data_IF_299194146538
#
_entry.id   IF_299194146538
#
_cell.length_a   1.000
_cell.length_b   1.000
_cell.length_c   1.000
_cell.angle_alpha   90.00
_cell.angle_beta   90.00
_cell.angle_gamma   90.00
#
_symmetry.space_group_name_H-M   'P 1'
#
loop_
_entity.id
_entity.type
_entity.pdbx_description
1 polymer ?
#
# COMPACT_ATOMS: atom_id res chain seq x y z
N UNK A 1 0.99 -12.89 6.66
CA UNK A 1 2.84 -13.28 6.70
C UNK A 1 2.90 -14.03 5.27
N UNK A 2 1.76 -15.32 4.93
CA UNK A 2 2.20 -15.60 3.43
C UNK A 2 2.36 -15.26 2.22
N UNK A 3 1.46 -14.03 2.29
CA UNK A 3 1.69 -12.93 1.28
C UNK A 3 2.95 -12.63 0.96
N UNK A 4 3.79 -12.52 2.58
CA UNK A 4 5.30 -11.93 2.67
C UNK A 4 6.33 -13.06 1.86
N UNK A 5 5.83 -13.87 2.00
CA UNK A 5 6.49 -14.84 1.66
C UNK A 5 6.76 -15.27 -0.11
N UNK A 6 5.50 -15.27 -0.59
CA UNK A 6 4.77 -15.50 -1.87
C UNK A 6 5.73 -14.19 -2.38
N UNK A 7 5.83 -13.02 -2.44
CA UNK A 7 6.52 -11.66 -2.77
C UNK A 7 8.04 -11.96 -2.59
N UNK A 8 8.46 -12.62 -1.34
CA UNK A 8 10.26 -12.50 -1.48
C UNK A 8 11.01 -13.04 -2.37
N UNK A 9 9.98 -14.49 -3.54
CA UNK A 9 10.78 -14.59 -4.82
C UNK A 9 11.07 -13.37 -5.57
N UNK A 10 10.54 -12.56 -5.76
CA UNK A 10 10.28 -11.46 -6.72
C UNK A 10 11.98 -10.36 -6.22
N UNK A 11 12.03 -9.97 -4.62
CA UNK A 11 12.81 -9.26 -4.16
C UNK A 11 13.82 -9.72 -4.82
N UNK A 12 15.60 -9.42 -4.25
CA UNK A 12 16.64 -9.24 -5.00
C UNK A 12 16.87 -9.96 -3.29
N UNK A 13 17.86 -10.66 -4.05
CA UNK A 13 18.33 -12.00 -2.53
C UNK A 13 19.40 -11.20 -1.44
N UNK A 14 20.03 -9.55 -1.84
CA UNK A 14 20.76 -8.29 -1.08
C UNK A 14 19.72 -7.90 0.05
N UNK A 15 20.28 -6.70 -0.08
CA UNK A 15 19.75 -4.96 0.67
C UNK A 15 18.47 -5.29 0.32
N UNK A 16 18.06 -4.83 1.17
CA UNK A 16 16.43 -4.08 0.96
C UNK A 16 16.20 -2.63 1.10
N UNK A 17 15.62 -2.05 0.31
CA UNK A 17 14.93 -0.74 1.07
C UNK A 17 13.17 -0.82 0.34
N UNK A 18 12.59 -0.76 1.67
CA UNK A 18 11.24 -1.08 1.52
C UNK A 18 10.96 0.73 1.96
N UNK A 19 9.65 0.61 1.51
CA UNK A 19 9.06 1.95 1.75
C UNK A 19 7.01 1.59 2.64
N UNK A 20 6.57 2.36 3.57
CA UNK A 20 5.77 2.20 3.78
C UNK A 20 4.93 3.09 3.55
N UNK A 21 4.26 3.68 2.83
CA UNK A 21 3.56 4.92 2.60
C UNK A 21 2.15 4.67 2.94
N UNK A 22 1.73 5.99 3.56
CA UNK A 22 0.62 6.37 4.31
C UNK A 22 0.48 4.88 5.50
N UNK A 23 1.63 5.14 6.45
CA UNK A 23 1.99 3.90 7.44
C UNK A 23 1.22 3.41 8.18
N UNK A 24 0.39 5.33 8.77
CA UNK A 24 -0.59 4.82 9.90
C UNK A 24 -0.06 4.48 11.34
N UNK A 25 -0.15 3.19 12.27
CA UNK A 25 -0.04 2.35 13.51
C UNK A 25 1.28 1.51 12.52
N UNK A 26 1.15 1.26 11.85
CA UNK A 26 2.85 0.90 11.21
C UNK A 26 2.40 -0.77 11.41
N UNK A 27 1.84 -1.29 11.97
CA UNK A 27 1.19 -3.20 12.24
C UNK A 27 1.80 -3.76 11.20
N UNK A 28 2.12 -3.71 10.11
CA UNK A 28 2.57 -4.18 8.39
C UNK A 28 3.87 -4.10 8.59
N UNK A 29 4.36 -2.52 8.78
CA UNK A 29 5.65 -2.15 8.55
C UNK A 29 6.37 -2.82 9.82
N UNK A 30 6.17 -3.03 10.93
CA UNK A 30 6.80 -3.89 11.81
C UNK A 30 6.74 -5.63 11.78
N UNK A 31 5.55 -5.85 10.97
CA UNK A 31 5.40 -7.23 10.76
C UNK A 31 6.53 -7.44 9.42
N UNK A 32 6.50 -6.87 8.76
CA UNK A 32 7.49 -6.98 7.31
C UNK A 32 9.59 -6.77 7.62
N UNK A 33 9.58 -5.92 8.45
CA UNK A 33 10.67 -5.86 9.15
C UNK A 33 11.13 -6.51 10.11
N UNK A 34 10.66 -7.07 10.85
CA UNK A 34 11.03 -8.43 11.90
C UNK A 34 11.02 -9.65 10.93
N UNK A 35 10.21 -9.41 9.89
CA UNK A 35 10.21 -10.97 8.71
C UNK A 35 11.82 -10.67 8.26
N UNK A 36 12.21 -9.75 7.38
CA UNK A 36 12.97 -9.98 6.47
C UNK A 36 14.23 -9.69 7.66
N UNK A 37 14.58 -8.61 8.23
CA UNK A 37 15.81 -8.10 9.26
C UNK A 37 16.13 -8.90 10.18
N UNK A 38 15.03 -9.86 11.12
CA UNK A 38 15.14 -10.99 12.35
C UNK A 38 15.13 -12.27 11.69
N UNK A 39 14.16 -12.50 10.84
CA UNK A 39 13.79 -13.99 10.66
C UNK A 39 14.92 -14.43 9.63
N UNK A 40 14.96 -13.79 8.68
CA UNK A 40 15.95 -13.73 7.54
C UNK A 40 17.38 -13.34 7.38
N UNK A 41 17.48 -12.62 8.82
CA UNK A 41 18.65 -11.87 8.67
C UNK A 41 19.20 -10.82 7.79
N UNK A 42 18.62 -10.62 7.13
CA UNK A 42 18.83 -9.61 5.65
C UNK A 42 19.02 -8.56 6.67
N UNK A 43 20.20 -7.16 5.46
CA UNK A 43 19.97 -5.79 5.50
C UNK A 43 19.23 -5.49 5.39
N UNK A 44 18.03 -4.48 6.39
CA UNK A 44 17.11 -3.45 5.64
C UNK A 44 16.95 -2.17 5.91
N UNK A 45 16.79 -1.71 5.34
CA UNK A 45 16.23 0.01 5.43
C UNK A 45 14.69 0.10 5.39
N UNK A 46 14.15 0.31 6.38
CA UNK A 46 12.78 0.26 5.80
C UNK A 46 11.96 2.11 6.19
N UNK A 47 11.39 2.81 5.31
CA UNK A 47 10.82 3.88 5.74
C UNK A 47 9.50 3.86 5.91
N UNK A 48 8.51 4.41 7.51
CA UNK A 48 7.55 4.72 7.20
C UNK A 48 7.17 5.76 7.11
N UNK A 49 5.87 6.65 6.56
CA UNK A 49 5.71 8.17 5.89
C UNK A 49 4.43 8.23 6.34
N UNK A 50 3.99 9.04 7.36
CA UNK A 50 2.74 9.54 7.45
C UNK A 50 2.34 10.99 8.06
N UNK A 51 1.12 11.14 7.75
CA UNK A 51 0.71 12.73 7.67
C UNK A 51 0.44 13.27 9.68
N UNK A 52 0.68 12.25 10.49
CA UNK A 52 -0.07 12.24 11.75
C UNK A 52 1.24 12.16 12.30
N UNK A 53 1.71 13.01 13.15
CA UNK A 53 3.06 13.30 14.02
C UNK A 53 2.90 12.84 15.19
N UNK A 54 1.65 12.74 15.85
CA UNK A 54 1.72 11.30 16.94
C UNK A 54 2.00 10.30 16.57
N UNK A 55 1.44 10.11 15.54
CA UNK A 55 1.30 8.25 15.05
C UNK A 55 3.32 8.02 14.74
N UNK A 56 3.65 9.03 14.21
CA UNK A 56 4.85 9.10 14.13
C UNK A 56 6.24 9.04 15.14
N UNK A 57 5.86 9.60 16.08
CA UNK A 57 6.64 9.86 17.72
C UNK A 57 6.18 8.35 18.33
N UNK A 58 5.29 8.02 18.13
CA UNK A 58 4.62 6.34 18.78
C UNK A 58 5.22 5.37 18.08
N UNK A 59 5.47 5.12 16.61
CA UNK A 59 6.16 4.38 16.14
C UNK A 59 7.49 3.90 15.74
N UNK A 60 8.33 5.08 16.18
CA UNK A 60 9.64 5.65 16.22
C UNK A 60 9.53 4.58 17.42
N UNK A 61 9.50 5.89 18.33
CA UNK A 61 9.76 5.46 20.35
C UNK A 61 9.43 3.26 20.12
N UNK A 62 8.28 2.86 19.75
CA UNK A 62 8.07 1.07 19.80
C UNK A 62 9.61 0.76 18.34
N UNK A 63 9.58 1.15 17.82
CA UNK A 63 10.99 0.60 16.85
C UNK A 63 12.28 0.84 17.99
N UNK A 64 12.80 1.84 18.44
CA UNK A 64 13.69 2.10 19.10
C UNK A 64 13.51 1.16 20.32
N UNK A 65 12.51 0.78 21.10
CA UNK A 65 12.36 -0.35 22.06
C UNK A 65 12.54 -1.54 21.82
N UNK A 66 12.25 -2.31 20.69
CA UNK A 66 12.17 -2.99 20.28
C UNK A 66 14.08 -3.31 19.22
N UNK A 67 14.96 -2.40 19.19
CA UNK A 67 15.87 -2.34 18.70
C UNK A 67 15.76 -2.79 17.11
N UNK A 68 14.83 -2.01 16.19
CA UNK A 68 14.51 -2.30 15.02
C UNK A 68 15.64 -0.91 14.54
N UNK A 69 16.58 -1.18 14.31
CA UNK A 69 17.81 -0.08 13.69
C UNK A 69 17.60 0.82 12.26
N UNK A 70 17.00 -0.28 11.69
CA UNK A 70 16.35 0.08 10.16
C UNK A 70 15.31 0.33 10.00
N UNK A 71 14.42 0.53 10.93
CA UNK A 71 12.92 1.16 10.55
C UNK A 71 12.79 2.27 11.14
N UNK A 72 12.67 3.21 10.55
CA UNK A 72 12.33 4.92 11.01
C UNK A 72 11.43 5.09 10.10
N UNK A 73 10.39 6.40 10.84
CA UNK A 73 9.42 6.67 10.53
C UNK A 73 9.63 8.13 10.51
N UNK A 74 9.04 9.01 9.19
CA UNK A 74 8.96 10.15 9.06
C UNK A 74 7.57 10.68 8.73
N UNK A 75 7.66 11.83 9.85
CA UNK A 75 6.62 12.70 9.82
C UNK A 75 6.43 13.59 8.31
N UNK A 76 5.40 13.34 7.08
CA UNK A 76 5.54 14.23 5.86
C UNK A 76 4.17 13.85 4.68
N UNK A 77 4.46 14.64 3.88
CA UNK A 77 3.56 13.87 2.84
C UNK A 77 4.28 13.07 2.17
N UNK A 78 3.40 12.13 1.70
CA UNK A 78 4.44 11.03 0.47
C UNK A 78 4.46 11.16 -0.93
N UNK A 79 3.52 12.73 -1.40
CA UNK A 79 3.60 13.16 -2.34
C UNK A 79 5.17 13.96 -2.74
N UNK A 80 5.84 14.60 -1.23
CA UNK A 80 7.06 15.29 -1.28
C UNK A 80 8.15 14.30 -0.96
N UNK A 81 7.86 12.72 -0.97
CA UNK A 81 8.78 11.62 -0.61
C UNK A 81 9.43 11.34 -2.03
N UNK A 82 10.76 11.29 -1.66
CA UNK A 82 11.71 11.02 -2.97
C UNK A 82 12.80 10.05 -2.14
N UNK A 83 13.15 9.20 -2.09
CA UNK A 83 14.05 8.13 -2.18
C UNK A 83 14.84 8.15 -2.74
N UNK A 84 16.45 8.51 -2.77
CA UNK A 84 17.61 8.74 -3.27
C UNK A 84 17.91 6.90 -3.99
N UNK A 85 17.85 6.07 -2.94
CA UNK A 85 18.11 4.77 -3.76
C UNK A 85 16.91 3.75 -4.09
N UNK A 86 17.18 2.83 -5.20
CA UNK A 86 16.37 2.10 -5.42
C UNK A 86 15.45 1.16 -4.63
N UNK A 87 14.32 1.39 -4.56
CA UNK A 87 13.16 0.66 -3.66
C UNK A 87 12.41 -0.55 -4.20
N UNK A 88 12.88 -1.73 -3.47
CA UNK A 88 12.84 -2.97 -3.68
C UNK A 88 11.30 -2.96 -3.66
N UNK A 89 10.75 -2.41 -1.95
CA UNK A 89 9.02 -3.03 -2.00
C UNK A 89 8.77 -1.77 -1.68
N UNK A 90 7.52 -1.28 -1.77
CA UNK A 90 6.80 -0.66 -1.36
C UNK A 90 4.98 -0.98 -0.96
N UNK A 91 4.95 -0.81 0.31
CA UNK A 91 3.64 -0.93 0.97
C UNK A 91 2.75 -0.04 1.56
N UNK A 92 1.56 -0.20 1.60
CA UNK A 92 0.66 0.64 1.88
C UNK A 92 -0.93 0.29 2.64
N UNK A 93 -0.73 -0.24 3.21
CA UNK A 93 -2.04 -0.63 4.15
C UNK A 93 -3.08 0.37 4.94
N UNK A 94 -4.14 0.65 3.75
CA UNK A 94 -5.83 1.42 4.28
C UNK A 94 -5.13 2.71 4.07
N UNK A 95 -4.36 3.17 2.24
CA UNK A 95 -4.44 4.15 2.51
C UNK A 95 -5.68 4.76 1.69
N UNK A 96 -6.66 5.68 1.69
CA UNK A 96 -7.99 5.75 1.41
C UNK A 96 -8.10 6.75 0.18
N UNK A 97 -8.94 6.16 -0.92
CA UNK A 97 -9.03 6.93 -1.96
C UNK A 97 -8.17 7.34 -2.93
N UNK A 98 -8.09 9.03 -3.23
CA UNK A 98 -6.59 9.21 -3.98
C UNK A 98 -5.19 9.34 -3.32
N UNK A 99 -5.48 9.04 -1.91
CA UNK A 99 -4.05 8.56 -1.17
C UNK A 99 -4.08 7.32 -1.56
N UNK A 100 -4.60 6.55 -2.51
CA UNK A 100 -4.02 4.99 -2.87
C UNK A 100 -3.20 5.70 -4.02
N UNK A 101 -4.00 6.36 -4.96
CA UNK A 101 -3.78 6.64 -6.23
C UNK A 101 -2.15 7.48 -6.19
N UNK A 102 -1.70 8.37 -5.39
CA UNK A 102 -0.51 8.58 -4.95
C UNK A 102 0.44 7.52 -4.52
N UNK A 103 0.43 7.33 -3.71
CA UNK A 103 0.91 5.73 -3.31
C UNK A 103 1.18 5.03 -4.96
N UNK A 104 0.32 4.18 -5.50
CA UNK A 104 0.72 4.11 -6.74
C UNK A 104 1.48 4.71 -7.90
N UNK A 105 1.57 6.41 -7.97
CA UNK A 105 2.13 7.11 -8.49
C UNK A 105 3.50 6.82 -7.89
N UNK A 106 3.74 7.03 -7.18
CA UNK A 106 4.72 7.31 -5.99
C UNK A 106 6.01 5.68 -6.34
N UNK A 107 4.98 4.44 -6.22
CA UNK A 107 5.43 3.37 -6.55
C UNK A 107 6.44 2.82 -7.59
N UNK A 108 5.12 3.77 -8.68
CA UNK A 108 5.65 3.36 -10.13
C UNK A 108 6.56 4.38 -11.13
N UNK A 109 6.61 5.70 -10.15
CA UNK A 109 7.60 6.78 -10.81
C UNK A 109 8.93 6.27 -9.73
N UNK A 110 9.18 5.76 -8.98
CA UNK A 110 10.69 4.76 -8.16
C UNK A 110 10.95 3.33 -8.97
N UNK A 111 10.17 2.87 -9.87
CA UNK A 111 10.18 1.57 -10.49
C UNK A 111 10.57 0.79 -9.27
N UNK A 112 9.43 0.89 -8.11
CA UNK A 112 9.42 -0.09 -7.08
C UNK A 112 9.24 -1.57 -7.84
N UNK A 113 10.48 -3.19 -7.32
CA UNK A 113 10.13 -4.24 -7.86
C UNK A 113 8.65 -4.71 -7.26
N UNK A 114 8.31 -4.38 -6.38
CA UNK A 114 7.02 -5.13 -5.87
C UNK A 114 6.15 -3.69 -5.34
N UNK A 115 5.12 -3.91 -5.07
CA UNK A 115 3.58 -3.21 -4.79
C UNK A 115 2.77 -3.92 -4.10
N UNK A 116 2.68 -3.86 -2.80
CA UNK A 116 1.23 -3.83 -2.04
C UNK A 116 0.77 -3.08 -1.45
N UNK A 117 -0.47 -3.09 -2.05
CA UNK A 117 -1.37 -1.61 -1.86
C UNK A 117 -3.00 -2.48 -1.43
N UNK A 118 -2.92 -2.10 -0.41
CA UNK A 118 -4.81 -2.55 0.27
C UNK A 118 -5.74 -1.17 -0.04
N UNK A 119 -6.34 -0.96 -1.04
CA UNK A 119 -7.49 0.16 -1.04
C UNK A 119 -9.02 -0.14 -0.11
N UNK A 120 -8.77 0.74 0.59
CA UNK A 120 -10.08 0.76 1.77
C UNK A 120 -10.97 1.65 1.31
N UNK A 121 -11.10 2.28 0.70
CA UNK A 121 -12.01 3.53 0.55
C UNK A 121 -12.07 3.85 -1.32
N UNK A 122 -13.01 3.99 -1.89
CA UNK A 122 -13.41 4.70 -2.93
C UNK A 122 -14.28 5.57 -3.71
N UNK A 123 -14.25 6.90 -2.64
CA UNK A 123 -15.20 7.68 -3.20
C UNK A 123 -15.15 8.61 -3.88
N UNK A 124 -14.17 9.14 -4.95
CA UNK A 124 -13.74 9.99 -5.43
C UNK A 124 -14.50 9.54 -6.55
N UNK A 125 -14.47 8.23 -7.81
CA UNK A 125 -15.39 7.88 -8.83
C UNK A 125 -16.81 7.61 -8.91
N UNK A 126 -17.32 7.78 -7.57
CA UNK A 126 -19.24 7.64 -7.12
C UNK A 126 -19.47 8.85 -6.86
N UNK A 127 -18.79 10.44 -6.56
CA UNK A 127 -19.27 11.42 -6.91
C UNK A 127 -19.08 11.90 -8.21
N UNK A 128 -18.33 11.09 -9.21
CA UNK A 128 -17.84 12.29 -10.26
C UNK A 128 -18.45 11.40 -11.30
N UNK A 129 -18.98 10.00 -11.24
CA UNK A 129 -19.82 8.87 -12.24
C UNK A 129 -20.78 9.58 -12.79
N UNK A 130 -20.95 10.10 -14.01
CA UNK A 130 -21.92 10.64 -14.75
C UNK A 130 -22.33 9.92 -16.25
N UNK A 131 -23.14 8.53 -16.38
CA UNK A 131 -23.14 7.72 -17.74
C UNK A 131 -24.74 7.34 -17.43
N UNK A 132 -25.07 7.57 -18.86
CA UNK A 132 -26.85 7.03 -19.05
C UNK A 132 -26.50 5.80 -19.00
N UNK A 133 -25.87 5.05 -20.11
CA UNK A 133 -25.57 4.04 -20.43
C UNK A 133 -25.90 3.35 -18.66
N UNK A 134 -24.83 3.59 -17.45
CA UNK A 134 -25.43 2.79 -16.65
C UNK A 134 -26.31 3.26 -15.65
N UNK A 135 -26.80 4.05 -15.93
CA UNK A 135 -28.65 4.74 -14.85
C UNK A 135 -29.08 3.74 -14.53
N UNK A 136 -28.97 2.31 -15.27
CA UNK A 136 -29.81 0.85 -14.46
C UNK A 136 -29.47 0.82 -13.12
N UNK A 137 -27.63 1.11 -13.04
CA UNK A 137 -27.04 0.85 -11.72
C UNK A 137 -26.93 2.31 -11.09
N UNK A 138 -26.53 2.67 -11.84
CA UNK A 138 -26.14 4.83 -11.30
C UNK A 138 -27.47 4.96 -10.28
N UNK A 139 -28.47 4.53 -10.51
CA UNK A 139 -29.62 4.90 -9.70
C UNK A 139 -30.15 4.71 -8.67
N UNK A 140 -29.45 3.08 -7.91
CA UNK A 140 -29.50 2.57 -6.73
C UNK A 140 -28.28 2.60 -6.28
N UNK A 141 -28.30 3.60 -5.13
CA UNK A 141 -26.55 4.36 -4.28
C UNK A 141 -25.79 2.93 -3.59
N UNK A 142 -26.30 2.14 -3.67
CA UNK A 142 -25.67 0.76 -2.48
C UNK A 142 -25.02 0.07 -4.26
N UNK A 143 -25.26 0.31 -4.92
CA UNK A 143 -25.28 -1.20 -6.42
C UNK A 143 -23.96 0.23 -7.06
N UNK A 144 -24.69 1.17 -7.62
CA UNK A 144 -23.55 2.16 -7.70
C UNK A 144 -21.94 2.16 -6.71
N UNK A 145 -21.87 2.21 -5.49
CA UNK A 145 -20.93 2.28 -4.81
C UNK A 145 -20.36 0.89 -4.96
N UNK A 146 -20.68 -0.25 -5.10
CA UNK A 146 -19.82 -1.48 -5.34
C UNK A 146 -19.86 -1.04 -7.01
N UNK A 147 -20.54 -0.74 -8.01
CA UNK A 147 -19.42 -0.49 -9.47
C UNK A 147 -18.30 0.24 -9.41
N UNK A 148 -18.90 1.31 -8.23
CA UNK A 148 -17.51 2.77 -8.23
C UNK A 148 -16.27 1.97 -8.06
N UNK A 149 -16.38 1.07 -6.76
CA UNK A 149 -15.19 0.48 -6.08
C UNK A 149 -14.64 -0.29 -7.01
N UNK A 150 -15.17 -1.74 -7.80
CA UNK A 150 -14.70 -2.12 -8.37
C UNK A 150 -14.05 -1.82 -9.86
N UNK A 151 -14.72 -0.83 -10.10
CA UNK A 151 -14.19 0.06 -11.50
C UNK A 151 -12.97 0.98 -11.22
N UNK A 152 -13.23 1.59 -10.11
CA UNK A 152 -11.66 1.83 -9.42
C UNK A 152 -10.57 0.84 -9.20
N UNK A 153 -10.79 0.19 -8.78
CA UNK A 153 -9.62 -0.85 -8.56
C UNK A 153 -9.11 -1.64 -9.61
N UNK A 154 -9.95 -1.92 -10.86
CA UNK A 154 -10.19 -2.36 -12.39
C UNK A 154 -9.04 -1.51 -13.13
N UNK A 155 -9.41 0.09 -12.44
CA UNK A 155 -8.70 1.11 -13.16
C UNK A 155 -6.97 0.91 -13.20
N UNK A 156 -7.00 0.77 -11.81
CA UNK A 156 -5.56 0.92 -10.51
C UNK A 156 -5.20 0.01 -11.26
N UNK A 157 -5.26 -1.55 -11.51
CA UNK A 157 -4.48 -2.93 -11.82
C UNK A 157 -4.59 -1.92 -13.59
N UNK A 158 -5.42 -1.75 -14.51
CA UNK A 158 -4.56 -1.36 -15.84
C UNK A 158 -3.41 -0.55 -15.87
N UNK A 159 -3.14 0.79 -15.00
CA UNK A 159 -2.44 1.44 -14.94
C UNK A 159 -1.02 1.02 -14.40
N UNK A 160 -1.39 0.15 -13.90
CA UNK A 160 -0.28 -0.80 -12.96
C UNK A 160 0.46 -1.60 -14.14
N UNK A 161 -0.04 -2.61 -14.61
CA UNK A 161 -0.04 -3.42 -15.80
C UNK A 161 0.36 -2.18 -17.24
N UNK A 162 -0.27 -1.47 -17.25
CA UNK A 162 0.48 -0.48 -18.49
C UNK A 162 1.74 0.18 -18.29
N UNK A 163 2.09 0.01 -16.91
CA UNK A 163 3.30 1.00 -16.76
C UNK A 163 4.66 -0.47 -16.07
N UNK A 164 4.07 -2.29 -17.06
CA UNK A 164 5.10 -3.11 -17.02
C UNK A 164 4.92 -3.74 -15.55
N UNK A 165 4.11 -3.43 -14.57
CA UNK A 165 4.05 -4.60 -13.50
C UNK A 165 2.94 -5.43 -13.81
N UNK A 166 3.42 -6.94 -13.38
CA UNK A 166 2.39 -7.99 -13.45
C UNK A 166 1.55 -7.63 -12.09
N UNK A 167 0.58 -8.14 -12.50
CA UNK A 167 -0.79 -7.54 -11.34
C UNK A 167 -1.41 -8.61 -11.10
N UNK A 168 -1.81 -8.80 -9.79
CA UNK A 168 -3.10 -9.67 -9.30
C UNK A 168 -3.90 -9.24 -7.74
N UNK A 169 -5.28 -9.18 -8.09
CA UNK A 169 -5.84 -8.70 -7.21
C UNK A 169 -6.18 -9.81 -6.41
N UNK A 170 -6.25 -9.73 -5.33
CA UNK A 170 -5.84 -10.99 -3.80
C UNK A 170 -7.05 -10.23 -2.94
N UNK A 171 -7.62 -11.58 -2.16
CA UNK A 171 -8.35 -11.21 -0.79
C UNK A 171 -7.06 -11.26 0.12
N UNK A 172 -7.33 -10.50 1.00
CA UNK A 172 -6.46 -10.63 2.16
C UNK A 172 -6.74 -11.70 3.54
N UNK A 173 -7.61 -11.44 3.96
CA UNK A 173 -8.97 -12.10 4.64
C UNK A 173 -10.30 -12.30 4.00
N UNK A 174 -10.75 -13.73 4.87
CA UNK A 174 -12.05 -14.10 4.63
C UNK A 174 -13.09 -12.83 4.87
N UNK A 175 -13.90 -12.67 3.57
CA UNK A 175 -14.69 -11.35 3.12
C UNK A 175 -15.75 -11.28 4.13
N UNK A 176 -16.28 -12.82 4.81
CA UNK A 176 -17.05 -12.87 6.46
C UNK A 176 -16.42 -11.57 7.07
N UNK A 177 -15.04 -11.79 7.40
CA UNK A 177 -14.22 -10.65 8.16
C UNK A 177 -14.25 -9.34 7.71
N UNK A 178 -14.02 -8.74 7.00
CA UNK A 178 -14.55 -7.58 6.07
C UNK A 178 -14.83 -7.60 4.62
N UNK A 179 -15.72 -6.63 4.14
CA UNK A 179 -16.16 -6.43 2.96
C UNK A 179 -14.87 -5.53 1.93
N UNK A 180 -13.83 -5.14 2.63
CA UNK A 180 -13.02 -4.41 2.46
C UNK A 180 -11.22 -4.96 2.59
N UNK A 181 -11.08 -6.02 1.81
CA UNK A 181 -9.84 -7.58 1.83
C UNK A 181 -9.22 -7.26 0.98
N UNK A 182 -9.51 -6.42 -0.29
CA UNK A 182 -8.49 -6.73 -1.80
C UNK A 182 -7.40 -6.21 -1.68
N UNK A 183 -6.41 -6.77 -2.18
CA UNK A 183 -5.19 -5.99 -2.22
C UNK A 183 -4.78 -6.11 -3.74
#
# INVERSE_FOLDING_TARGET
>A
MELIRDIEKHLPKGDLLICDLCCGKSYLSFAVYHYFAVIQGRNVKMTGIDLKPDVIEYCSGVASAVGFDGLEFIYGDISAYNPEEHVNLVISLHACDIATDIVLQKATGVQADVILSTPCCHHDLNKKLDCDTLSFIGNHSMLRQKLCDAATDALRLKLLESKGYEVSALELIDPDDTPKNLM
#
